data_IF_298501418574
#
_entry.id   IF_298501418574
#
_cell.length_a   1.000
_cell.length_b   1.000
_cell.length_c   1.000
_cell.angle_alpha   90.00
_cell.angle_beta   90.00
_cell.angle_gamma   90.00
#
_symmetry.space_group_name_H-M   'P 1'
#
loop_
_entity.id
_entity.type
_entity.pdbx_description
1 polymer ?
#
# COMPACT_ATOMS: atom_id res chain seq x y z
N UNK A 1 -2.41 65.71 -13.72
CA UNK A 1 -2.33 66.86 -13.83
C UNK A 1 -1.09 66.88 -12.12
N UNK A 2 -0.24 66.98 -12.31
CA UNK A 2 0.53 67.39 -11.18
C UNK A 2 0.70 66.33 -9.54
N UNK A 3 1.42 66.12 -9.09
CA UNK A 3 2.77 66.07 -8.17
C UNK A 3 2.48 66.78 -7.58
N UNK A 4 3.05 66.95 -6.21
CA UNK A 4 3.93 66.16 -5.39
C UNK A 4 4.38 67.18 -3.98
N UNK A 5 4.98 66.49 -3.12
CA UNK A 5 5.57 66.57 -2.23
C UNK A 5 4.81 66.40 -0.35
N UNK A 6 5.84 66.07 0.67
CA UNK A 6 6.98 66.00 0.57
C UNK A 6 6.97 65.27 2.42
N UNK A 7 8.17 64.72 2.18
CA UNK A 7 8.43 63.77 4.09
C UNK A 7 9.21 65.23 4.72
N UNK A 8 9.46 64.52 5.95
CA UNK A 8 10.79 64.13 7.21
C UNK A 8 10.08 65.22 8.22
N UNK A 9 10.29 64.24 9.74
CA UNK A 9 11.24 65.17 10.64
C UNK A 9 10.98 63.75 11.44
N UNK A 10 12.30 63.60 11.53
CA UNK A 10 12.24 62.73 13.28
C UNK A 10 13.36 63.43 14.20
N UNK A 11 13.19 63.43 15.63
CA UNK A 11 13.51 64.54 16.43
C UNK A 11 14.40 62.73 17.67
N UNK A 12 15.59 62.71 18.19
CA UNK A 12 15.72 62.23 19.17
C UNK A 12 15.98 62.99 20.40
N UNK A 13 14.91 62.93 21.49
CA UNK A 13 15.67 63.21 23.09
C UNK A 13 15.87 62.25 24.37
N UNK A 14 16.87 62.13 25.00
CA UNK A 14 17.62 61.29 25.77
C UNK A 14 17.18 61.63 26.97
N UNK A 15 17.04 60.72 28.01
CA UNK A 15 16.51 60.23 29.21
C UNK A 15 17.78 59.30 30.02
N UNK A 16 18.42 59.66 31.07
CA UNK A 16 19.25 59.23 32.03
C UNK A 16 18.63 58.83 32.96
N UNK A 17 19.09 57.94 34.35
CA UNK A 17 18.56 57.22 34.86
C UNK A 17 18.14 57.35 36.34
N UNK A 18 16.80 56.66 37.20
CA UNK A 18 16.78 57.22 38.60
C UNK A 18 16.85 55.82 39.15
N UNK A 19 16.42 55.36 40.39
CA UNK A 19 17.30 54.87 41.20
C UNK A 19 16.35 53.38 42.10
N UNK A 20 17.27 52.62 42.92
CA UNK A 20 16.84 51.08 43.39
C UNK A 20 15.79 51.32 44.58
N UNK A 21 15.30 50.52 44.18
CA UNK A 21 14.48 49.65 45.76
C UNK A 21 13.10 49.59 45.78
N UNK A 22 12.42 48.20 45.72
CA UNK A 22 11.19 47.73 46.23
C UNK A 22 11.47 46.22 46.28
N UNK A 23 12.00 45.93 47.14
CA UNK A 23 11.62 44.20 47.34
C UNK A 23 10.46 43.80 47.43
N UNK A 24 10.15 43.00 46.62
CA UNK A 24 9.04 41.49 46.35
C UNK A 24 9.33 40.30 46.28
N UNK A 25 9.24 39.76 47.36
CA UNK A 25 9.44 38.26 47.82
C UNK A 25 8.59 37.27 46.74
N UNK A 26 9.52 36.85 45.47
CA UNK A 26 8.88 35.72 45.43
C UNK A 26 9.97 34.00 45.37
N UNK A 27 8.89 33.58 45.93
CA UNK A 27 9.37 32.14 46.67
C UNK A 27 9.76 31.29 45.31
N UNK A 28 10.60 30.59 45.14
CA UNK A 28 10.98 28.95 44.29
C UNK A 28 9.71 28.38 44.58
N UNK A 29 8.89 28.60 42.90
CA UNK A 29 7.78 27.88 42.04
C UNK A 29 8.70 26.38 42.13
N UNK A 30 8.49 25.41 43.45
CA UNK A 30 8.75 23.91 43.02
C UNK A 30 9.09 23.18 41.78
N UNK A 31 10.16 22.68 41.73
CA UNK A 31 10.15 21.89 40.16
C UNK A 31 10.22 20.29 40.57
N UNK A 32 8.27 20.36 40.24
CA UNK A 32 7.91 19.14 40.32
C UNK A 32 8.61 18.10 39.13
N UNK A 33 8.74 17.66 39.99
CA UNK A 33 9.52 15.86 39.52
C UNK A 33 9.22 15.26 38.29
N UNK A 34 9.18 15.51 37.18
CA UNK A 34 9.02 14.86 36.01
C UNK A 34 9.18 13.65 36.05
N UNK A 35 7.90 12.11 36.66
CA UNK A 35 8.15 11.64 37.08
C UNK A 35 8.84 10.44 35.88
N UNK A 36 9.61 9.45 35.68
CA UNK A 36 10.33 8.68 34.51
C UNK A 36 9.07 8.42 33.83
N UNK A 37 9.36 9.03 32.47
CA UNK A 37 8.84 8.52 30.99
C UNK A 37 8.30 7.18 31.00
N UNK A 38 7.44 6.08 31.49
CA UNK A 38 7.13 5.17 31.05
C UNK A 38 7.73 4.66 30.55
N UNK A 39 8.51 4.29 29.92
CA UNK A 39 9.59 3.62 28.39
C UNK A 39 8.18 3.28 27.61
N UNK A 40 8.87 3.12 26.52
CA UNK A 40 7.32 2.44 25.67
C UNK A 40 8.01 1.40 26.39
N UNK A 41 6.69 0.18 26.40
CA UNK A 41 6.74 -1.12 26.41
C UNK A 41 7.60 -1.40 25.19
N UNK A 42 8.46 -1.77 25.02
CA UNK A 42 8.85 -2.48 24.17
C UNK A 42 8.31 -3.97 23.40
N UNK A 43 7.14 -3.75 22.69
CA UNK A 43 6.05 -4.50 22.15
C UNK A 43 7.11 -5.85 21.64
N UNK A 44 6.96 -6.43 22.93
CA UNK A 44 7.50 -8.39 22.29
C UNK A 44 6.73 -8.42 21.64
N UNK A 45 8.08 -9.13 20.17
CA UNK A 45 6.58 -9.56 19.08
C UNK A 45 5.64 -10.79 19.11
N UNK A 46 4.76 -9.86 19.37
CA UNK A 46 3.76 -11.08 19.56
C UNK A 46 3.15 -12.10 18.88
N UNK A 47 3.62 -13.21 19.28
CA UNK A 47 3.67 -14.71 18.28
C UNK A 47 2.06 -14.38 17.84
N UNK A 48 2.51 -14.80 16.34
CA UNK A 48 0.47 -14.36 15.13
C UNK A 48 -0.36 -15.53 16.03
N UNK A 49 -1.16 -15.35 16.64
CA UNK A 49 -2.50 -16.05 16.97
C UNK A 49 -3.46 -16.14 15.96
N UNK A 50 -3.47 -17.32 14.89
CA UNK A 50 -4.59 -16.98 14.04
C UNK A 50 -6.07 -17.34 14.51
N UNK A 51 -6.81 -16.29 14.10
CA UNK A 51 -8.37 -16.02 14.15
C UNK A 51 -8.86 -16.90 13.43
N UNK A 52 -8.62 -17.17 11.40
CA UNK A 52 -9.11 -17.71 10.62
C UNK A 52 -8.93 -19.47 10.78
N UNK A 53 -9.61 -20.53 9.90
CA UNK A 53 -9.24 -21.19 9.43
C UNK A 53 -8.15 -21.30 8.56
N UNK A 54 -7.69 -20.11 8.03
CA UNK A 54 -6.50 -20.02 6.67
C UNK A 54 -5.17 -19.92 7.89
N UNK A 55 -5.67 -18.63 8.71
CA UNK A 55 -4.20 -18.81 9.58
C UNK A 55 -3.80 -19.86 10.39
N UNK A 56 -4.46 -20.24 11.06
CA UNK A 56 -4.40 -22.39 11.40
C UNK A 56 -3.85 -23.20 10.56
N UNK A 57 -4.41 -23.03 9.52
CA UNK A 57 -3.67 -23.65 8.44
C UNK A 57 -2.39 -23.55 7.75
N UNK A 58 -1.88 -22.52 7.67
CA UNK A 58 -1.15 -21.79 7.55
C UNK A 58 0.00 -21.53 8.44
N UNK A 59 -0.67 -21.42 9.71
CA UNK A 59 0.83 -21.51 10.81
C UNK A 59 1.49 -22.75 11.46
N UNK A 60 -0.01 -24.18 10.62
CA UNK A 60 0.82 -25.19 10.90
C UNK A 60 1.35 -25.87 9.98
N UNK A 61 1.66 -25.05 8.99
CA UNK A 61 2.32 -25.41 7.73
C UNK A 61 1.89 -26.61 6.70
N UNK A 62 0.79 -26.50 6.98
CA UNK A 62 -0.33 -27.43 6.14
C UNK A 62 -0.33 -27.13 4.66
N UNK A 63 -0.34 -25.96 4.46
CA UNK A 63 -0.51 -25.08 2.91
C UNK A 63 0.59 -24.47 2.93
N UNK A 64 1.16 -25.21 2.15
CA UNK A 64 3.06 -24.64 1.60
C UNK A 64 3.24 -23.50 0.53
N UNK A 65 2.33 -23.03 0.20
CA UNK A 65 2.19 -21.99 -1.02
C UNK A 65 1.16 -21.10 -1.07
N UNK A 66 1.66 -20.07 -1.37
CA UNK A 66 0.34 -18.84 -1.77
C UNK A 66 -0.63 -19.12 -2.84
N UNK A 67 0.71 -20.05 -4.15
CA UNK A 67 -0.33 -20.39 -5.22
C UNK A 67 -1.39 -21.02 -5.13
N UNK A 68 -1.39 -22.31 -3.71
CA UNK A 68 -2.65 -22.88 -3.39
C UNK A 68 -3.73 -22.27 -2.63
N UNK A 69 -3.44 -21.17 -1.84
CA UNK A 69 -4.69 -20.27 -1.56
C UNK A 69 -5.27 -19.34 -3.00
N UNK A 70 -4.46 -18.72 -3.67
CA UNK A 70 -4.82 -18.86 -5.41
C UNK A 70 -5.73 -19.76 -5.90
N UNK A 71 -5.28 -20.68 -6.14
CA UNK A 71 -6.08 -21.87 -6.80
C UNK A 71 -7.13 -21.84 -6.47
N UNK A 72 -7.91 -22.29 -5.13
CA UNK A 72 -9.32 -22.10 -4.39
C UNK A 72 -9.86 -21.25 -3.50
N UNK A 73 -9.08 -19.93 -4.46
CA UNK A 73 -9.87 -18.87 -4.30
C UNK A 73 -10.19 -18.08 -2.71
N UNK A 74 -8.90 -18.88 -2.03
CA UNK A 74 -9.54 -18.55 -0.96
C UNK A 74 -9.10 -17.42 -0.17
N UNK A 75 -10.07 -16.32 0.48
CA UNK A 75 -10.31 -14.82 0.97
C UNK A 75 -9.37 -14.90 2.17
N UNK A 76 -7.98 -14.24 2.23
CA UNK A 76 -7.16 -13.76 3.10
C UNK A 76 -7.54 -12.31 3.94
N UNK A 77 -7.71 -12.57 4.90
CA UNK A 77 -8.49 -11.84 6.24
C UNK A 77 -7.46 -11.34 6.76
N UNK A 78 -6.24 -12.03 7.04
CA UNK A 78 -4.81 -11.75 7.59
C UNK A 78 -4.16 -11.51 6.87
N UNK A 79 -3.22 -10.14 7.23
CA UNK A 79 -1.88 -10.08 6.52
C UNK A 79 -0.83 -10.85 7.22
N UNK A 80 -1.03 -11.42 8.11
CA UNK A 80 -0.05 -12.57 8.64
C UNK A 80 0.76 -13.04 8.01
N UNK A 81 -0.52 -14.07 7.16
CA UNK A 81 -0.54 -15.06 6.39
C UNK A 81 0.71 -14.65 4.88
N UNK A 82 0.45 -13.50 4.57
CA UNK A 82 1.54 -13.26 3.82
C UNK A 82 2.75 -13.24 4.28
N UNK A 83 3.08 -11.96 5.45
CA UNK A 83 4.00 -11.92 5.84
C UNK A 83 4.97 -13.35 6.30
N UNK A 84 3.74 -14.35 6.59
CA UNK A 84 4.97 -16.01 6.30
C UNK A 84 5.41 -16.31 4.75
N UNK A 85 4.53 -16.54 4.28
CA UNK A 85 5.07 -17.07 2.49
C UNK A 85 5.82 -16.09 2.24
N UNK A 86 5.96 -14.99 2.68
CA UNK A 86 6.68 -13.72 1.53
C UNK A 86 7.29 -12.96 2.43
N UNK A 87 8.33 -13.30 2.88
CA UNK A 87 9.82 -12.67 3.60
C UNK A 87 10.02 -11.28 2.60
N UNK A 88 10.33 -10.89 1.47
CA UNK A 88 11.25 -10.00 0.66
C UNK A 88 10.12 -9.21 0.10
N UNK A 89 8.94 -9.05 0.52
CA UNK A 89 7.82 -8.24 0.55
C UNK A 89 8.13 -6.55 0.53
N UNK A 90 8.76 -5.86 -0.64
CA UNK A 90 8.46 -4.57 -0.69
C UNK A 90 7.23 -3.53 -0.50
N UNK A 91 7.21 -2.49 0.12
CA UNK A 91 6.24 -1.23 0.30
C UNK A 91 6.56 -0.21 0.14
N UNK A 92 6.05 0.26 -1.27
CA UNK A 92 5.88 2.09 -1.75
C UNK A 92 4.83 2.75 -1.55
N UNK A 93 4.94 3.73 -1.47
CA UNK A 93 3.66 4.60 -1.29
C UNK A 93 3.85 5.56 -1.98
N UNK A 94 2.79 5.60 -3.13
CA UNK A 94 2.60 6.28 -4.40
C UNK A 94 2.14 7.72 -4.09
N UNK A 95 0.57 7.52 -3.41
CA UNK A 95 0.40 9.24 -2.88
C UNK A 95 -0.57 9.40 -1.49
N UNK A 96 0.08 10.58 -1.26
CA UNK A 96 -0.87 10.77 0.03
C UNK A 96 -1.49 11.87 -0.60
N UNK A 97 -2.75 11.84 -0.33
CA UNK A 97 -2.97 13.13 -0.34
C UNK A 97 -4.61 13.41 0.63
N UNK A 98 -4.34 14.60 1.09
CA UNK A 98 -5.28 15.69 2.22
C UNK A 98 -6.49 15.11 1.74
N UNK A 99 -7.94 14.55 2.14
CA UNK A 99 -9.36 14.83 2.22
C UNK A 99 -10.10 15.59 3.28
N UNK A 100 -10.84 15.88 2.61
CA UNK A 100 -11.14 17.05 3.85
C UNK A 100 -13.39 17.03 3.86
N UNK A 101 -13.47 16.91 5.11
CA UNK A 101 -15.33 17.14 5.23
C UNK A 101 -15.54 17.68 5.79
N UNK A 102 -16.54 18.76 5.55
CA UNK A 102 -17.34 19.90 6.36
C UNK A 102 -18.30 19.95 7.64
N UNK A 103 -17.70 20.48 8.37
CA UNK A 103 -18.79 19.68 9.68
C UNK A 103 -18.62 21.36 10.43
N UNK A 104 -19.76 21.23 11.03
CA UNK A 104 -20.74 22.50 12.05
C UNK A 104 -19.11 23.26 12.86
N UNK A 105 -18.63 22.11 13.11
CA UNK A 105 -17.08 22.62 13.89
C UNK A 105 -16.09 23.11 13.33
N UNK A 106 -16.66 23.17 12.02
CA UNK A 106 -15.21 23.28 10.63
C UNK A 106 -14.67 22.37 10.19
N UNK A 107 -13.39 22.57 9.31
CA UNK A 107 -12.80 21.56 8.63
C UNK A 107 -12.37 20.65 9.30
N UNK A 108 -12.45 19.08 9.09
CA UNK A 108 -12.25 18.15 9.52
C UNK A 108 -11.38 17.10 8.49
N UNK A 109 -9.93 17.45 8.58
CA UNK A 109 -9.15 17.00 7.18
C UNK A 109 -8.71 15.50 8.23
N UNK A 110 -8.46 14.34 6.55
CA UNK A 110 -8.16 13.44 6.64
C UNK A 110 -6.91 12.99 5.62
N UNK A 111 -6.16 11.60 6.00
CA UNK A 111 -5.02 11.61 4.69
C UNK A 111 -5.57 10.56 4.29
N UNK A 112 -5.36 10.55 3.20
CA UNK A 112 -5.61 9.35 2.28
C UNK A 112 -4.63 8.82 1.54
N UNK A 113 -4.55 7.75 1.90
CA UNK A 113 -2.59 7.00 1.33
C UNK A 113 -3.12 5.98 0.22
N UNK A 114 -2.31 6.35 -0.48
CA UNK A 114 -2.03 4.64 -1.72
C UNK A 114 -1.15 4.31 -1.37
N UNK A 115 -0.65 2.92 -0.93
CA UNK A 115 0.39 2.19 -0.70
C UNK A 115 0.50 0.78 -1.55
N UNK A 116 1.29 0.87 -2.96
CA UNK A 116 1.65 -0.68 -3.41
C UNK A 116 2.70 -1.30 -2.11
N UNK A 117 2.49 -3.00 -2.84
CA UNK A 117 3.33 -3.82 -2.59
C UNK A 117 3.43 -4.45 -3.27
N UNK A 118 5.04 -5.21 -3.23
CA UNK A 118 5.39 -6.67 -4.32
C UNK A 118 6.59 -6.93 -4.04
N UNK A 119 6.78 -8.43 -4.49
CA UNK A 119 7.97 -8.97 -4.27
C UNK A 119 8.91 -8.65 -5.34
N UNK A 120 8.65 -8.49 -6.64
CA UNK A 120 8.95 -8.41 -7.75
C UNK A 120 9.07 -9.45 -8.48
N UNK A 121 8.52 -10.83 -7.97
CA UNK A 121 8.07 -12.22 -8.59
C UNK A 121 6.94 -12.60 -8.88
N UNK A 122 6.16 -11.40 -9.41
CA UNK A 122 4.98 -11.61 -9.53
C UNK A 122 4.19 -11.73 -8.77
N UNK A 123 4.09 -11.19 -7.34
CA UNK A 123 2.99 -10.45 -6.43
C UNK A 123 2.86 -9.09 -6.53
N UNK A 124 1.54 -8.36 -6.61
CA UNK A 124 1.38 -7.31 -6.30
C UNK A 124 -0.03 -7.04 -5.39
N UNK A 125 -0.31 -6.40 -4.64
CA UNK A 125 -1.20 -5.53 -3.90
C UNK A 125 -1.43 -3.98 -3.56
N UNK A 126 -2.33 -3.65 -3.90
CA UNK A 126 -2.42 -2.49 -3.91
C UNK A 126 -3.49 -2.18 -2.59
N UNK A 127 -3.32 -1.10 -2.15
CA UNK A 127 -3.94 -0.80 -0.73
C UNK A 127 -4.49 0.78 -0.58
N UNK A 128 -5.65 1.32 -0.30
CA UNK A 128 -5.83 2.37 -0.12
C UNK A 128 -6.45 2.62 1.39
N UNK A 129 -5.83 3.68 2.46
CA UNK A 129 -6.21 3.66 3.88
C UNK A 129 -6.77 5.27 3.62
N UNK A 130 -7.87 5.51 4.42
CA UNK A 130 -7.70 6.72 4.95
C UNK A 130 -7.53 6.64 6.48
N UNK A 131 -7.14 8.03 7.34
CA UNK A 131 -6.75 7.68 8.39
C UNK A 131 -6.73 9.11 9.05
N UNK A 132 -6.90 9.10 10.73
CA UNK A 132 -7.10 10.22 10.43
C UNK A 132 -6.02 10.46 11.70
N UNK A 133 -5.27 12.01 11.18
CA UNK A 133 -3.67 12.16 12.00
C UNK A 133 -2.91 13.11 10.91
N UNK A 134 -1.09 13.25 11.42
CA UNK A 134 -0.18 13.87 10.87
C UNK A 134 0.22 13.10 9.63
N UNK A 135 0.80 13.92 8.44
CA UNK A 135 0.99 13.72 7.13
C UNK A 135 2.49 12.25 7.31
N UNK A 136 3.23 12.36 8.33
CA UNK A 136 4.24 12.17 8.89
C UNK A 136 4.05 10.60 9.43
N UNK A 137 2.36 10.10 9.28
CA UNK A 137 2.39 8.73 10.05
C UNK A 137 2.20 7.86 8.66
N UNK A 138 3.13 6.73 8.30
CA UNK A 138 2.96 6.02 7.52
C UNK A 138 1.99 4.74 7.31
N UNK A 139 1.31 4.96 6.26
CA UNK A 139 0.14 4.10 6.34
C UNK A 139 0.13 2.52 6.65
N UNK A 140 -0.84 2.13 6.99
CA UNK A 140 -0.79 0.51 7.77
C UNK A 140 -0.47 -0.43 6.42
N UNK A 141 0.48 -0.86 6.50
CA UNK A 141 0.85 -2.19 5.48
C UNK A 141 0.40 -2.90 5.46
N UNK A 142 -0.59 -3.64 6.44
CA UNK A 142 -1.97 -4.36 6.70
C UNK A 142 -2.76 -4.89 5.37
N UNK A 143 -3.29 -3.48 4.87
CA UNK A 143 -4.28 -3.45 3.95
C UNK A 143 -4.04 -3.92 2.77
N UNK A 144 -2.67 -3.01 2.13
CA UNK A 144 -2.24 -3.69 0.73
C UNK A 144 -1.82 -5.15 0.62
N UNK A 145 -1.15 -5.59 1.80
CA UNK A 145 -1.01 -7.24 1.83
C UNK A 145 -2.32 -7.83 1.72
N UNK A 146 -3.71 -7.50 2.41
CA UNK A 146 -4.80 -8.34 1.99
C UNK A 146 -5.23 -8.43 0.51
N UNK A 147 -4.33 -7.40 -0.58
CA UNK A 147 -5.03 -7.37 -1.92
C UNK A 147 -4.35 -7.81 -2.61
N UNK A 148 -3.21 -8.49 -2.05
CA UNK A 148 -1.98 -9.15 -2.81
C UNK A 148 -2.78 -10.02 -4.11
N UNK A 149 -2.27 -9.68 -5.45
CA UNK A 149 -2.98 -10.60 -6.42
C UNK A 149 -1.40 -11.08 -6.80
N UNK A 150 -1.35 -12.31 -7.61
CA UNK A 150 -0.50 -12.73 -8.13
C UNK A 150 -0.80 -11.71 -10.28
N UNK A 151 0.17 -10.92 -10.69
CA UNK A 151 0.19 -11.73 -11.91
C UNK A 151 0.58 -12.77 -12.72
N UNK A 152 -0.33 -12.74 -13.62
CA UNK A 152 0.33 -13.92 -14.87
C UNK A 152 1.52 -13.17 -15.57
N UNK A 153 2.69 -14.26 -14.91
CA UNK A 153 3.49 -13.82 -16.03
C UNK A 153 3.64 -14.65 -16.98
N UNK A 154 3.61 -14.49 -18.66
CA UNK A 154 3.54 -15.17 -19.60
C UNK A 154 4.87 -16.02 -20.44
N UNK A 155 4.80 -16.75 -21.23
CA UNK A 155 5.43 -17.56 -21.88
C UNK A 155 4.90 -17.26 -23.46
N UNK A 156 4.07 -16.97 -23.54
CA UNK A 156 3.71 -16.96 -24.72
C UNK A 156 2.67 -15.69 -25.17
N UNK A 157 3.41 -14.68 -26.59
CA UNK A 157 2.72 -15.08 -27.75
C UNK A 157 3.80 -13.56 -28.47
N UNK A 158 4.56 -14.29 -29.25
CA UNK A 158 5.84 -12.95 -30.19
C UNK A 158 7.16 -13.15 -30.14
N UNK A 159 7.00 -13.70 -28.92
CA UNK A 159 8.83 -13.64 -28.66
C UNK A 159 8.98 -15.29 -28.44
N UNK A 160 10.09 -15.89 -29.42
CA UNK A 160 10.49 -17.82 -28.54
C UNK A 160 10.60 -18.73 -27.28
N UNK A 161 10.14 -19.26 -26.80
CA UNK A 161 9.81 -19.80 -25.80
C UNK A 161 11.59 -19.93 -25.44
N UNK A 162 12.47 -18.82 -25.21
CA UNK A 162 13.59 -18.82 -24.89
C UNK A 162 13.97 -17.97 -23.49
N UNK A 163 13.97 -18.85 -22.26
CA UNK A 163 14.29 -18.39 -21.17
C UNK A 163 12.38 -17.98 -20.64
N UNK A 164 13.32 -17.00 -19.53
CA UNK A 164 12.38 -16.12 -18.29
C UNK A 164 11.17 -15.43 -19.06
N UNK A 165 9.52 -15.62 -18.29
CA UNK A 165 8.58 -14.73 -19.07
C UNK A 165 8.81 -13.13 -18.77
N UNK A 166 9.27 -12.51 -19.43
CA UNK A 166 9.20 -10.92 -19.28
C UNK A 166 8.57 -10.30 -19.47
N UNK A 167 7.15 -10.56 -20.19
CA UNK A 167 6.05 -9.51 -20.47
C UNK A 167 4.99 -10.17 -19.92
N UNK A 168 3.29 -9.27 -20.26
CA UNK A 168 2.11 -9.38 -19.92
C UNK A 168 1.75 -10.38 -21.40
N UNK A 169 1.09 -11.54 -20.98
CA UNK A 169 0.70 -12.89 -22.39
C UNK A 169 -0.20 -12.22 -23.55
N UNK A 170 -0.73 -11.14 -22.89
CA UNK A 170 -1.81 -10.75 -24.18
C UNK A 170 -2.16 -9.25 -23.84
N UNK A 171 -3.15 -8.43 -24.56
CA UNK A 171 -3.22 -7.41 -24.60
C UNK A 171 -4.30 -6.85 -23.57
N UNK A 172 -4.04 -6.72 -22.08
CA UNK A 172 -5.22 -6.45 -21.29
C UNK A 172 -5.74 -5.08 -20.89
N UNK A 173 -6.71 -5.08 -20.62
CA UNK A 173 -7.41 -3.50 -20.66
C UNK A 173 -8.35 -3.72 -18.88
N UNK A 174 -7.95 -2.42 -17.84
CA UNK A 174 -8.60 -2.04 -16.63
C UNK A 174 -9.66 -1.00 -16.68
N UNK A 175 -10.13 -0.65 -16.14
CA UNK A 175 -11.22 0.39 -16.32
C UNK A 175 -11.69 0.06 -14.76
N UNK A 176 -11.62 1.67 -14.95
CA UNK A 176 -12.10 2.11 -13.20
C UNK A 176 -12.21 3.79 -13.65
N UNK A 177 -13.99 4.02 -13.30
CA UNK A 177 -14.05 5.59 -13.17
C UNK A 177 -13.80 5.86 -14.56
N UNK A 178 -13.56 7.19 -15.05
CA UNK A 178 -13.25 7.41 -16.45
C UNK A 178 -11.97 7.02 -16.66
N UNK A 179 -11.33 6.19 -16.23
CA UNK A 179 -9.86 6.31 -16.12
C UNK A 179 -9.55 4.64 -16.95
N UNK A 180 -8.97 4.10 -18.40
CA UNK A 180 -8.53 3.16 -18.81
C UNK A 180 -7.45 3.47 -18.66
N UNK A 181 -6.54 1.96 -18.52
CA UNK A 181 -5.31 1.37 -18.48
C UNK A 181 -5.36 -0.07 -19.82
N UNK A 182 -4.49 0.03 -20.35
CA UNK A 182 -4.11 -0.84 -21.39
C UNK A 182 -2.54 -1.26 -20.97
N UNK A 183 -2.51 -2.51 -21.08
CA UNK A 183 -1.37 -3.07 -21.21
C UNK A 183 -0.76 -3.80 -22.50
N UNK A 184 0.02 -3.97 -23.46
CA UNK A 184 0.54 -3.98 -24.27
C UNK A 184 1.48 -5.30 -24.29
N UNK A 185 1.85 -6.44 -24.50
CA UNK A 185 3.04 -7.18 -24.75
C UNK A 185 4.12 -6.35 -25.42
N UNK A 186 5.43 -6.46 -25.05
CA UNK A 186 6.69 -5.74 -25.60
C UNK A 186 7.96 -6.92 -26.00
N UNK A 187 8.93 -6.19 -26.88
CA UNK A 187 9.98 -7.41 -27.39
C UNK A 187 10.83 -7.34 -25.87
N UNK A 188 12.00 -7.94 -25.68
CA UNK A 188 12.73 -8.46 -24.43
C UNK A 188 13.49 -6.85 -25.05
N UNK A 189 14.20 -5.78 -23.64
CA UNK A 189 15.01 -4.75 -23.72
C UNK A 189 13.99 -3.72 -23.87
N UNK A 190 12.41 -4.21 -24.17
CA UNK A 190 12.01 -2.19 -24.21
C UNK A 190 11.99 -1.60 -23.24
N UNK A 191 11.77 -2.48 -21.66
CA UNK A 191 11.80 -1.52 -20.54
C UNK A 191 10.48 -1.65 -20.14
N UNK A 192 9.73 -0.74 -18.94
CA UNK A 192 8.41 -0.68 -18.84
C UNK A 192 8.16 1.04 -19.62
N UNK A 193 7.76 1.08 -20.42
CA UNK A 193 7.05 2.18 -20.85
C UNK A 193 5.53 3.00 -20.22
N UNK A 194 5.59 3.24 -19.57
CA UNK A 194 4.56 3.80 -18.69
C UNK A 194 4.49 4.92 -18.07
N UNK A 195 3.83 5.76 -17.45
CA UNK A 195 3.69 6.69 -16.66
C UNK A 195 4.19 6.62 -15.61
N UNK A 196 4.74 7.11 -14.44
CA UNK A 196 5.59 6.96 -13.52
C UNK A 196 4.76 6.35 -12.14
N UNK A 197 3.58 6.36 -12.31
CA UNK A 197 2.45 6.13 -11.42
C UNK A 197 2.13 4.43 -11.83
N UNK A 198 2.55 4.11 -12.82
CA UNK A 198 2.16 2.57 -13.29
C UNK A 198 3.39 1.94 -13.80
N UNK A 199 4.57 2.47 -13.70
CA UNK A 199 6.06 1.95 -14.37
C UNK A 199 6.12 1.18 -11.96
N UNK A 200 5.91 2.21 -11.68
CA UNK A 200 6.02 1.65 -10.16
C UNK A 200 5.24 0.38 -9.95
N UNK A 201 4.07 0.21 -10.13
CA UNK A 201 3.22 -0.73 -10.02
C UNK A 201 3.93 -2.37 -10.85
N UNK A 202 3.83 -2.06 -12.06
CA UNK A 202 4.76 -2.62 -12.74
C UNK A 202 5.96 -2.90 -12.40
N UNK A 203 6.75 -2.71 -12.00
CA UNK A 203 8.14 -2.97 -11.10
C UNK A 203 7.85 -3.74 -9.88
N UNK A 204 6.72 -3.45 -9.61
CA UNK A 204 6.73 -4.31 -8.29
C UNK A 204 5.77 -5.53 -8.57
N UNK A 205 5.42 -5.91 -9.76
CA UNK A 205 4.62 -6.65 -10.61
C UNK A 205 5.98 -7.62 -10.70
N UNK A 206 7.25 -8.00 -11.30
CA UNK A 206 8.38 -7.77 -11.56
C UNK A 206 7.92 -8.54 -13.54
N UNK A 207 7.09 -7.66 -14.26
CA UNK A 207 7.32 -6.81 -15.24
C UNK A 207 8.61 -6.11 -15.65
N UNK A 208 9.11 -6.53 -16.63
CA UNK A 208 10.24 -6.20 -17.00
C UNK A 208 10.42 -5.22 -18.58
N UNK A 209 9.14 -6.08 -19.34
CA UNK A 209 9.04 -5.14 -20.63
C UNK A 209 7.49 -5.03 -20.72
N UNK A 210 6.87 -4.23 -20.88
CA UNK A 210 5.08 -3.55 -21.54
C UNK A 210 5.15 -2.09 -22.25
N UNK A 211 4.64 -1.91 -22.88
CA UNK A 211 3.84 -0.93 -23.49
C UNK A 211 2.67 -0.62 -22.62
N UNK A 212 2.56 0.58 -22.14
CA UNK A 212 1.03 0.68 -21.49
C UNK A 212 0.68 2.38 -22.19
N UNK A 213 -0.93 2.02 -22.57
CA UNK A 213 -1.95 3.29 -22.83
C UNK A 213 -2.98 3.46 -22.30
N UNK A 214 -3.02 4.70 -21.71
CA UNK A 214 -3.81 5.64 -20.61
C UNK A 214 -4.73 6.09 -21.21
N UNK A 215 -5.99 5.80 -21.07
CA UNK A 215 -7.12 7.16 -21.54
C UNK A 215 -7.99 7.39 -20.35
N UNK A 216 -8.43 8.92 -20.85
CA UNK A 216 -9.15 9.21 -19.74
C UNK A 216 -8.63 10.07 -18.99
N UNK A 217 -9.18 10.63 -17.24
CA UNK A 217 -8.55 11.17 -16.85
C UNK A 217 -6.98 10.66 -15.59
N UNK A 218 -6.10 10.93 -16.18
CA UNK A 218 -4.72 9.79 -15.69
C UNK A 218 -4.81 10.87 -14.31
N UNK A 219 -4.59 12.47 -14.18
CA UNK A 219 -4.36 13.21 -12.96
C UNK A 219 -5.43 12.41 -11.69
N UNK A 220 -6.08 11.82 -12.06
CA UNK A 220 -6.53 11.41 -10.50
C UNK A 220 -5.83 9.93 -10.86
N UNK A 221 -4.70 9.52 -9.55
CA UNK A 221 -3.93 8.89 -9.72
C UNK A 221 -4.50 7.82 -8.92
N UNK A 222 -5.83 7.84 -7.78
CA UNK A 222 -5.98 6.71 -7.22
C UNK A 222 -6.97 5.93 -8.27
N UNK A 223 -7.38 6.33 -9.06
CA UNK A 223 -8.31 5.95 -9.90
C UNK A 223 -7.17 4.78 -11.41
N UNK A 224 -5.98 5.81 -11.41
CA UNK A 224 -5.24 5.06 -12.50
C UNK A 224 -4.64 4.03 -11.81
N UNK A 225 -4.49 4.07 -10.73
CA UNK A 225 -3.43 2.77 -10.31
C UNK A 225 -4.29 1.58 -9.74
N UNK A 226 -5.74 1.94 -9.51
CA UNK A 226 -6.99 0.71 -9.82
C UNK A 226 -6.96 0.12 -10.88
N UNK A 227 -7.31 1.26 -12.18
CA UNK A 227 -7.45 0.96 -13.24
C UNK A 227 -6.13 0.01 -13.93
N UNK A 228 -5.05 0.11 -13.84
CA UNK A 228 -3.58 -0.70 -13.59
C UNK A 228 -3.58 -1.72 -13.02
N UNK A 229 -4.09 -1.62 -11.78
CA UNK A 229 -4.24 -3.12 -10.67
C UNK A 229 -5.00 -4.27 -11.26
N UNK A 230 -6.48 -3.59 -11.83
CA UNK A 230 -7.73 -4.22 -12.32
C UNK A 230 -6.91 -5.04 -13.82
N UNK A 231 -5.92 -4.02 -14.67
CA UNK A 231 -5.53 -4.65 -15.70
C UNK A 231 -4.84 -6.11 -15.56
N UNK A 232 -3.42 -5.83 -14.70
CA UNK A 232 -3.25 -7.12 -13.88
C UNK A 232 -3.85 -8.26 -13.37
N UNK A 233 -4.80 -8.00 -12.73
CA UNK A 233 -5.97 -9.13 -11.92
C UNK A 233 -6.25 -9.69 -13.68
N UNK A 234 -6.64 -8.92 -14.41
CA UNK A 234 -7.20 -10.12 -15.61
C UNK A 234 -6.63 -10.58 -16.18
N UNK A 235 -5.38 -10.73 -16.21
CA UNK A 235 -3.62 -11.21 -16.53
C UNK A 235 -4.32 -13.20 -16.45
N UNK A 236 -4.76 -12.77 -15.30
CA UNK A 236 -5.47 -14.27 -15.28
C UNK A 236 -6.81 -15.02 -15.69
N UNK A 237 -7.44 -13.72 -15.69
CA UNK A 237 -8.90 -13.92 -16.51
C UNK A 237 -8.85 -14.43 -17.98
N UNK A 238 -8.08 -14.18 -18.69
CA UNK A 238 -8.28 -14.49 -19.53
C UNK A 238 -7.54 -15.62 -20.25
N UNK A 239 -8.41 -16.04 -20.71
CA UNK A 239 -7.92 -18.05 -21.26
C UNK A 239 -7.41 -17.77 -22.62
N UNK A 240 -5.90 -18.48 -22.50
CA UNK A 240 -5.31 -18.43 -23.46
C UNK A 240 -5.32 -19.90 -23.89
N UNK A 241 -4.80 -20.12 -25.11
CA UNK A 241 -4.94 -21.76 -25.99
C UNK A 241 -4.29 -22.84 -25.01
N UNK A 242 -3.17 -22.13 -24.20
CA UNK A 242 -2.03 -23.27 -23.54
C UNK A 242 -3.03 -23.87 -21.93
N UNK A 243 -4.24 -23.12 -21.95
CA UNK A 243 -5.16 -23.15 -20.76
C UNK A 243 -6.40 -24.60 -21.00
N UNK A 244 -6.35 -24.38 -22.04
CA UNK A 244 -7.56 -25.15 -22.37
C UNK A 244 -7.66 -27.16 -21.91
N UNK A 245 -6.58 -27.28 -21.06
CA UNK A 245 -6.63 -28.99 -20.95
C UNK A 245 -7.48 -28.52 -19.36
N UNK A 246 -8.16 -29.76 -19.84
CA UNK A 246 -8.77 -30.28 -18.56
C UNK A 246 -7.95 -30.44 -17.32
N UNK A 247 -8.22 -29.89 -16.46
CA UNK A 247 -7.17 -30.13 -15.00
C UNK A 247 -8.33 -30.48 -14.04
N UNK A 248 -7.89 -31.90 -13.25
CA UNK A 248 -9.15 -32.10 -12.68
C UNK A 248 -9.61 -31.71 -11.54
N UNK A 249 -10.29 -31.66 -10.88
CA UNK A 249 -10.46 -30.53 -9.81
C UNK A 249 -10.07 -31.48 -8.17
N UNK A 250 -9.27 -30.78 -7.71
CA UNK A 250 -8.60 -31.11 -6.25
C UNK A 250 -9.49 -31.17 -5.41
N UNK A 251 -9.27 -31.72 -4.18
CA UNK A 251 -9.97 -31.13 -2.70
C UNK A 251 -10.15 -29.99 -2.25
N UNK A 252 -10.65 -29.20 -1.80
CA UNK A 252 -10.58 -28.18 -0.96
C UNK A 252 -9.51 -28.58 0.30
N UNK A 253 -8.73 -27.24 0.25
CA UNK A 253 -7.46 -27.67 1.56
C UNK A 253 -8.53 -27.51 2.71
N UNK A 254 -9.56 -27.04 3.19
CA UNK A 254 -10.44 -27.10 4.09
C UNK A 254 -11.00 -28.56 4.40
N UNK A 255 -11.31 -29.25 3.69
CA UNK A 255 -12.09 -30.75 3.71
C UNK A 255 -10.76 -31.31 3.47
N UNK A 256 -10.21 -31.28 3.26
CA UNK A 256 -8.19 -32.57 3.21
C UNK A 256 -8.11 -32.27 4.71
N UNK A 257 -7.81 -30.83 5.48
CA UNK A 257 -7.68 -30.82 6.40
C UNK A 257 -8.42 -30.13 7.78
N UNK A 258 -9.95 -31.00 7.52
CA UNK A 258 -10.88 -30.73 8.53
C UNK A 258 -10.57 -31.43 10.10
N UNK A 259 -10.40 -32.50 10.09
CA UNK A 259 -10.07 -32.84 11.34
C UNK A 259 -8.72 -32.29 12.03
N UNK A 260 -8.21 -31.72 11.53
CA UNK A 260 -7.01 -30.73 12.27
C UNK A 260 -7.89 -29.71 12.44
N UNK A 261 -8.68 -29.09 11.78
CA UNK A 261 -9.26 -28.00 12.11
C UNK A 261 -10.00 -27.97 13.49
N UNK A 262 -10.57 -29.27 13.54
CA UNK A 262 -11.54 -29.76 14.99
C UNK A 262 -10.69 -29.50 15.89
N UNK A 263 -9.56 -30.18 15.48
CA UNK A 263 -8.31 -30.40 17.12
C UNK A 263 -7.86 -28.80 17.32
N UNK A 264 -7.66 -28.10 15.87
CA UNK A 264 -6.88 -26.94 16.48
C UNK A 264 -8.28 -26.15 17.23
N UNK A 265 -9.32 -26.10 16.96
CA UNK A 265 -10.28 -25.07 17.22
C UNK A 265 -10.70 -25.93 18.95
N UNK A 266 -10.66 -27.12 19.22
CA UNK A 266 -10.65 -27.51 20.84
C UNK A 266 -9.94 -27.05 21.51
N UNK A 267 -8.41 -26.63 21.05
CA UNK A 267 -7.31 -26.62 21.76
C UNK A 267 -8.03 -24.73 22.22
N UNK A 268 -8.50 -23.73 21.84
CA UNK A 268 -8.35 -22.36 22.08
C UNK A 268 -9.42 -22.34 22.72
N UNK A 269 -9.98 -23.03 23.86
CA UNK A 269 -11.04 -22.82 24.59
C UNK A 269 -10.68 -23.74 25.98
#
# INVERSE_FOLDING_TARGET
>A
MGNGQDTWRGGVERASPIPNGLTTVAGPLGRGRRGPRRGGRKDEEKEWQPVTKLGRLVKDGKIKSMEEIYLFSLPVKEYQIIDFFLPKLKDEVMKIMPVQKQTQAGQRTRFKAFVAIGDFEGHVGLGGQVREGSRNRHPRRHHPRKALRHPRPSWLLGCCPLGEPHTVPSKVSGKVGSVMCRLIPAPRGTGIVAAPACKRLLQLAGVEDCYSQSKGSTATMGNFLKATFAAITKTYAFLTPDLWREIPVSKLPYDEHSAHLQMSAKKAY
#
